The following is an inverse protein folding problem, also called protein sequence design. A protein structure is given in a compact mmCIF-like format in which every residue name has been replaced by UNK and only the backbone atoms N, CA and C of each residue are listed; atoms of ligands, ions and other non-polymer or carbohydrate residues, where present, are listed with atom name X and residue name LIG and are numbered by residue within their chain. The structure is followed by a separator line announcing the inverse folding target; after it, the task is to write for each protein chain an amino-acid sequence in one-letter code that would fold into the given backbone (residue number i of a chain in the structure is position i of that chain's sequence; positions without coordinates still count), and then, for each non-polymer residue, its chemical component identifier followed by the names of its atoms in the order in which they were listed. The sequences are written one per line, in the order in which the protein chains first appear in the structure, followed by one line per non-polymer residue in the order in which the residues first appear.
data_IF_157957480805
#
_entry.id   IF_157957480805
#
_cell.length_a   1.000
_cell.length_b   1.000
_cell.length_c   1.000
_cell.angle_alpha   90.00
_cell.angle_beta   90.00
_cell.angle_gamma   90.00
#
_symmetry.space_group_name_H-M   'P 1'
#
loop_
_entity.id
_entity.type
_entity.pdbx_description
1 polymer ?
#
# COMPACT_ATOMS: atom_id res chain seq x y z
N UNK A 1 7.18 -14.47 4.76
CA UNK A 1 6.03 -13.56 4.63
C UNK A 1 6.09 -12.32 3.97
N UNK A 2 4.82 -11.38 3.23
CA UNK A 2 4.93 -10.50 2.49
C UNK A 2 3.79 -9.86 2.26
N UNK A 3 3.28 -9.20 1.39
CA UNK A 3 2.17 -8.21 1.16
C UNK A 3 1.50 -9.28 0.29
N UNK A 4 0.38 -8.69 0.36
CA UNK A 4 -0.79 -9.52 -0.66
C UNK A 4 -0.40 -8.46 -1.91
N UNK A 5 -0.20 -7.31 -2.03
CA UNK A 5 0.15 -6.47 -3.34
C UNK A 5 1.86 -7.28 -4.39
N UNK A 6 2.39 -7.71 -3.02
CA UNK A 6 3.63 -8.49 -3.46
C UNK A 6 3.27 -9.69 -4.48
N UNK A 7 2.80 -10.52 -3.44
CA UNK A 7 2.10 -11.98 -4.57
C UNK A 7 1.79 -11.43 -5.63
N UNK A 8 0.64 -10.22 -5.50
CA UNK A 8 0.17 -9.84 -6.93
C UNK A 8 0.90 -9.23 -8.11
N UNK A 9 2.15 -8.86 -7.61
CA UNK A 9 3.48 -8.18 -8.29
C UNK A 9 3.75 -9.56 -9.02
N UNK A 10 3.96 -10.62 -8.05
CA UNK A 10 4.74 -11.63 -8.62
C UNK A 10 3.58 -12.74 -9.52
N UNK A 11 2.67 -12.71 -9.49
CA UNK A 11 1.95 -13.59 -10.37
C UNK A 11 1.62 -12.73 -11.31
N UNK A 12 1.20 -11.96 -11.60
CA UNK A 12 1.20 -11.14 -12.79
C UNK A 12 2.43 -11.07 -13.91
N UNK A 13 3.69 -10.61 -12.97
CA UNK A 13 4.62 -10.81 -13.64
C UNK A 13 5.28 -12.00 -13.88
N UNK A 14 5.04 -13.24 -13.30
CA UNK A 14 5.36 -14.25 -13.81
C UNK A 14 4.64 -15.32 -14.53
N UNK A 15 3.08 -14.74 -14.89
CA UNK A 15 1.99 -15.59 -14.94
C UNK A 15 1.39 -17.00 -13.98
N UNK A 16 1.66 -16.96 -13.00
CA UNK A 16 1.70 -18.25 -12.29
C UNK A 16 1.53 -18.00 -11.20
N UNK A 17 0.62 -18.79 -10.21
CA UNK A 17 0.10 -18.70 -9.12
C UNK A 17 1.81 -18.68 -8.09
N UNK A 18 1.66 -17.72 -6.93
CA UNK A 18 3.10 -18.32 -6.00
C UNK A 18 2.69 -19.53 -5.48
N UNK A 19 4.07 -20.08 -5.54
CA UNK A 19 3.97 -21.56 -4.87
C UNK A 19 4.19 -21.79 -3.61
N UNK A 20 3.72 -23.14 -3.10
CA UNK A 20 2.98 -23.33 -1.92
C UNK A 20 2.15 -23.18 -0.84
N UNK A 21 2.12 -23.02 0.47
CA UNK A 21 1.00 -23.14 0.39
C UNK A 21 1.17 -21.75 1.05
N UNK A 22 -0.37 -21.11 0.41
CA UNK A 22 -0.54 -19.68 1.01
C UNK A 22 -1.28 -18.97 1.32
N UNK A 23 -1.05 -18.10 2.93
CA UNK A 23 -2.23 -17.51 3.63
C UNK A 23 -2.24 -16.14 2.99
N UNK A 24 -3.23 -15.86 2.99
CA UNK A 24 -3.64 -14.17 2.96
C UNK A 24 -4.52 -13.66 3.70
N UNK A 25 -3.87 -12.97 4.74
CA UNK A 25 -4.39 -12.34 5.71
C UNK A 25 -4.20 -10.57 5.71
N UNK A 26 -5.88 -10.08 6.51
CA UNK A 26 -5.52 -8.70 7.15
C UNK A 26 -7.25 -8.61 6.95
N UNK A 27 -7.21 -7.22 6.21
CA UNK A 27 -8.74 -6.61 5.56
C UNK A 27 -8.91 -6.09 4.42
N UNK A 28 -9.59 -6.42 3.83
CA UNK A 28 -10.60 -5.88 2.66
C UNK A 28 -10.59 -6.30 1.22
N UNK A 29 -11.06 -6.07 0.25
CA UNK A 29 -11.68 -6.64 -0.88
C UNK A 29 -10.61 -7.20 -1.65
N UNK A 30 -9.18 -6.83 -1.78
CA UNK A 30 -8.03 -7.13 -2.28
C UNK A 30 -7.47 -8.54 -1.87
N UNK A 31 -7.80 -9.03 -0.61
CA UNK A 31 -7.53 -10.67 -0.37
C UNK A 31 -8.58 -11.77 -1.39
N UNK A 32 -9.73 -10.91 -1.63
CA UNK A 32 -10.64 -11.71 -2.31
C UNK A 32 -10.08 -11.87 -4.38
N UNK A 33 -9.63 -10.95 -4.57
CA UNK A 33 -9.31 -10.72 -5.67
C UNK A 33 -7.71 -11.34 -5.62
N UNK A 34 -7.01 -11.03 -5.21
CA UNK A 34 -5.66 -12.16 -5.44
C UNK A 34 -6.31 -13.54 -4.81
N UNK A 35 -6.84 -13.70 -4.28
CA UNK A 35 -6.61 -15.31 -3.79
C UNK A 35 -7.32 -15.99 -5.05
N UNK A 36 -8.32 -15.06 -6.01
CA UNK A 36 -9.51 -15.61 -7.16
C UNK A 36 -8.74 -15.69 -8.30
N UNK A 37 -7.16 -15.04 -8.11
CA UNK A 37 -6.22 -14.23 -9.43
C UNK A 37 -5.86 -15.89 -8.83
N UNK A 38 -5.11 -15.95 -7.81
CA UNK A 38 -4.26 -17.55 -7.51
C UNK A 38 -4.97 -18.65 -8.22
N UNK A 39 -6.42 -18.73 -7.49
CA UNK A 39 -7.16 -20.07 -7.72
C UNK A 39 -7.59 -19.89 -9.06
N UNK A 40 -7.43 -19.26 -9.87
CA UNK A 40 -7.77 -19.31 -11.56
C UNK A 40 -6.47 -19.74 -11.84
N UNK A 41 -4.73 -19.36 -11.16
CA UNK A 41 -3.91 -19.68 -11.85
C UNK A 41 -3.58 -21.29 -11.16
N UNK A 42 -3.88 -21.69 -10.57
CA UNK A 42 -4.20 -23.45 -10.30
C UNK A 42 -3.63 -23.41 -8.70
N UNK A 43 -3.04 -22.38 -8.15
CA UNK A 43 -2.77 -22.64 -6.93
C UNK A 43 -3.34 -21.48 -5.77
N UNK A 44 -4.78 -22.45 -5.57
CA UNK A 44 -5.31 -21.17 -4.64
C UNK A 44 -4.56 -21.00 -2.94
N UNK A 45 -5.08 -20.02 -2.51
CA UNK A 45 -4.45 -19.99 -1.38
C UNK A 45 -5.66 -20.88 0.08
N UNK A 46 -4.48 -21.35 1.12
CA UNK A 46 -4.83 -22.40 2.11
C UNK A 46 -6.12 -21.90 2.70
N UNK A 47 -6.30 -20.57 3.19
CA UNK A 47 -7.19 -19.75 3.67
C UNK A 47 -7.24 -18.09 3.45
N UNK A 48 -7.91 -17.41 3.40
CA UNK A 48 -8.45 -16.18 3.75
C UNK A 48 -8.77 -15.66 4.67
N UNK A 49 -7.78 -15.24 5.58
CA UNK A 49 -8.35 -14.25 7.14
C UNK A 49 -8.64 -13.19 7.08
N UNK A 50 -10.12 -12.63 7.19
CA UNK A 50 -10.27 -11.33 6.82
C UNK A 50 -10.55 -10.97 8.44
N UNK A 51 -10.01 -9.89 8.92
CA UNK A 51 -10.17 -9.13 10.39
C UNK A 51 -11.52 -8.70 10.18
N UNK A 52 -12.38 -8.24 9.06
CA UNK A 52 -13.48 -7.45 9.41
C UNK A 52 -14.78 -8.82 9.14
N UNK A 53 -16.00 -8.19 9.08
CA UNK A 53 -17.38 -9.13 9.31
C UNK A 53 -18.13 -8.73 7.57
N UNK A 54 -17.29 -8.69 6.31
CA UNK A 54 -18.28 -7.99 4.90
C UNK A 54 -19.07 -8.61 5.11
N UNK A 55 -19.19 -9.99 5.32
CA UNK A 55 -20.78 -10.84 4.85
C UNK A 55 -21.69 -10.42 5.96
N UNK A 56 -21.38 -9.81 6.62
CA UNK A 56 -22.41 -9.36 7.63
C UNK A 56 -22.77 -7.88 7.25
N UNK A 57 -22.42 -7.09 6.77
CA UNK A 57 -22.24 -5.69 6.92
C UNK A 57 -22.05 -5.33 5.36
N UNK A 58 -23.52 -6.21 4.49
CA UNK A 58 -23.57 -6.05 2.71
C UNK A 58 -24.56 -5.23 2.76
N UNK A 59 -25.13 -4.72 3.73
CA UNK A 59 -25.89 -3.48 3.61
C UNK A 59 -25.81 -2.09 3.64
N UNK A 60 -24.11 -1.71 3.96
CA UNK A 60 -23.10 -0.67 3.98
C UNK A 60 -22.89 -0.63 2.65
N UNK A 61 -23.00 -1.81 1.54
CA UNK A 61 -22.99 -1.51 0.29
C UNK A 61 -24.11 -1.05 -0.34
N UNK A 62 -25.28 -1.17 -0.21
CA UNK A 62 -26.04 -0.31 -0.74
C UNK A 62 -25.61 1.09 -1.88
N UNK A 63 -25.82 1.05 -3.01
CA UNK A 63 -25.41 2.17 -3.72
C UNK A 63 -24.35 2.09 -4.36
N UNK A 64 -23.84 0.72 -4.10
CA UNK A 64 -22.20 0.40 -4.80
C UNK A 64 -22.85 -0.04 -6.57
N UNK A 65 -21.81 0.82 -7.38
CA UNK A 65 -22.15 -0.01 -8.76
C UNK A 65 -22.52 -1.26 -8.69
N UNK A 66 -23.01 -1.17 -9.72
CA UNK A 66 -23.24 -3.15 -10.47
C UNK A 66 -22.32 -3.45 -10.98
N UNK A 67 -21.25 -2.96 -11.39
CA UNK A 67 -19.75 -3.27 -11.86
C UNK A 67 -18.86 -4.02 -10.78
N UNK A 68 -18.80 -2.79 -9.30
CA UNK A 68 -17.95 -3.75 -8.01
C UNK A 68 -19.06 -4.95 -7.17
N UNK A 69 -20.07 -5.05 -7.75
CA UNK A 69 -21.32 -6.88 -7.59
C UNK A 69 -20.84 -7.30 -8.64
N UNK A 70 -20.84 -7.10 -9.73
CA UNK A 70 -20.61 -8.71 -10.87
C UNK A 70 -18.74 -8.53 -10.39
N UNK A 71 -18.01 -7.65 -10.59
CA UNK A 71 -16.24 -8.26 -10.27
C UNK A 71 -16.34 -9.40 -8.88
N UNK A 72 -17.04 -9.02 -7.71
CA UNK A 72 -17.20 -9.40 -6.57
C UNK A 72 -18.06 -10.82 -6.37
N UNK A 73 -19.06 -10.59 -6.99
CA UNK A 73 -19.84 -12.22 -7.32
C UNK A 73 -18.33 -13.57 -8.45
N UNK A 74 -18.16 -12.46 -9.14
CA UNK A 74 -16.81 -13.38 -10.18
C UNK A 74 -15.89 -13.93 -8.87
N UNK A 75 -15.69 -13.34 -7.95
CA UNK A 75 -14.61 -13.38 -7.46
C UNK A 75 -14.59 -14.33 -6.44
N UNK A 76 -16.25 -14.60 -5.68
CA UNK A 76 -16.43 -15.14 -4.87
C UNK A 76 -16.61 -16.82 -5.61
N UNK A 77 -17.41 -17.09 -6.73
CA UNK A 77 -17.75 -17.82 -7.65
C UNK A 77 -16.25 -18.91 -8.08
N UNK A 78 -15.65 -17.95 -8.27
CA UNK A 78 -14.08 -18.50 -8.24
C UNK A 78 -13.32 -19.14 -7.37
N UNK A 79 -13.69 -18.40 -6.00
CA UNK A 79 -13.13 -19.04 -4.41
C UNK A 79 -14.15 -20.35 -4.02
N UNK A 80 -15.17 -20.30 -4.20
CA UNK A 80 -16.05 -21.14 -3.79
C UNK A 80 -16.12 -22.48 -4.28
N UNK A 81 -15.67 -22.17 -6.22
CA UNK A 81 -15.24 -23.44 -6.82
C UNK A 81 -13.78 -24.03 -6.31
N UNK A 82 -12.88 -23.32 -5.74
CA UNK A 82 -11.69 -23.38 -5.71
C UNK A 82 -11.91 -24.11 -4.06
N UNK A 83 -12.42 -24.11 -3.36
CA UNK A 83 -13.11 -24.54 -1.86
C UNK A 83 -12.21 -23.68 -1.33
N UNK A 84 -11.99 -22.30 -1.04
CA UNK A 84 -10.76 -21.22 -0.34
C UNK A 84 -11.74 -21.20 0.90
N UNK A 85 -11.00 -21.44 1.83
CA UNK A 85 -12.06 -20.80 3.36
C UNK A 85 -11.59 -19.78 3.57
N UNK A 86 -12.71 -18.84 4.07
CA UNK A 86 -12.40 -17.86 3.85
C UNK A 86 -13.40 -17.40 5.75
N UNK A 87 -12.28 -17.01 6.46
CA UNK A 87 -12.40 -17.08 8.18
C UNK A 87 -12.27 -15.26 8.34
N UNK A 88 -13.86 -15.31 8.57
CA UNK A 88 -13.97 -13.37 8.53
C UNK A 88 -14.15 -13.48 10.31
N UNK A 89 -14.00 -12.14 10.88
CA UNK A 89 -13.72 -11.67 12.42
C UNK A 89 -12.48 -12.97 12.76
N UNK A 90 -11.55 -12.99 12.27
CA UNK A 90 -10.48 -13.59 12.53
C UNK A 90 -8.97 -13.24 12.51
N UNK A 91 -8.46 -13.21 13.27
CA UNK A 91 -6.95 -12.07 13.33
C UNK A 91 -5.75 -13.24 13.08
N UNK A 92 -4.58 -12.84 12.81
CA UNK A 92 -3.26 -13.04 12.83
C UNK A 92 -2.46 -12.94 13.98
N UNK A 93 -2.94 -13.85 14.69
CA UNK A 93 -2.18 -13.24 16.45
C UNK A 93 -0.75 -13.51 16.32
N UNK A 94 -0.19 -14.62 15.31
CA UNK A 94 1.28 -14.28 15.39
C UNK A 94 1.62 -15.66 14.93
N UNK A 95 3.04 -15.35 13.40
CA UNK A 95 3.41 -15.93 12.71
C UNK A 95 4.90 -16.33 13.15
N UNK A 96 5.19 -18.16 13.06
CA UNK A 96 6.29 -18.51 13.60
C UNK A 96 7.20 -19.14 12.33
N UNK A 97 8.13 -19.44 12.37
CA UNK A 97 8.67 -20.01 11.47
C UNK A 97 9.69 -21.36 12.38
N UNK A 98 9.07 -22.10 11.77
CA UNK A 98 9.42 -23.51 12.32
C UNK A 98 9.74 -24.60 11.53
N UNK A 99 10.86 -25.46 11.51
CA UNK A 99 11.20 -26.76 10.74
C UNK A 99 11.39 -26.27 9.09
N UNK A 100 11.09 -24.67 8.63
CA UNK A 100 11.30 -24.74 7.23
C UNK A 100 10.03 -24.32 6.93
N UNK A 101 8.96 -24.24 7.37
CA UNK A 101 7.36 -23.89 7.35
C UNK A 101 7.53 -22.41 8.27
N UNK A 102 6.31 -21.65 7.78
CA UNK A 102 5.48 -20.73 8.45
C UNK A 102 4.33 -21.29 9.26
N UNK A 103 4.05 -21.20 10.74
CA UNK A 103 2.76 -21.55 11.12
C UNK A 103 2.00 -20.51 11.22
N UNK A 104 0.93 -20.07 11.02
CA UNK A 104 0.12 -18.92 11.17
C UNK A 104 -0.53 -19.80 12.40
N UNK A 105 -0.77 -18.68 13.76
CA UNK A 105 -1.71 -19.13 14.70
C UNK A 105 -3.01 -17.83 14.22
N UNK A 106 -4.13 -18.30 14.26
CA UNK A 106 -5.21 -17.43 14.00
C UNK A 106 -6.23 -17.74 14.71
N UNK A 107 -6.51 -16.17 15.60
CA UNK A 107 -8.19 -16.56 16.19
C UNK A 107 -8.88 -15.97 16.06
N UNK A 108 -10.06 -16.32 16.15
CA UNK A 108 -11.53 -16.47 15.91
C UNK A 108 -12.95 -16.36 16.45
N UNK A 109 -13.74 -16.16 15.90
CA UNK A 109 -15.02 -16.06 16.64
C UNK A 109 -15.32 -18.23 17.22
N UNK A 110 -14.94 -18.92 16.56
CA UNK A 110 -14.65 -20.58 17.14
C UNK A 110 -13.72 -21.17 17.72
N UNK A 111 -12.57 -20.09 18.67
CA UNK A 111 -11.48 -20.38 18.99
C UNK A 111 -10.01 -20.01 17.88
N UNK A 112 -8.87 -20.47 18.62
CA UNK A 112 -7.79 -20.10 18.02
C UNK A 112 -7.58 -21.28 16.91
N UNK A 113 -6.71 -21.38 15.92
CA UNK A 113 -6.21 -22.67 15.07
C UNK A 113 -4.84 -22.51 14.27
N UNK A 114 -3.98 -23.57 14.30
CA UNK A 114 -2.90 -23.35 13.39
C UNK A 114 -3.28 -23.44 12.41
N UNK A 115 -2.66 -22.87 11.19
CA UNK A 115 -2.53 -23.19 9.69
C UNK A 115 -1.33 -22.83 9.86
N UNK A 116 -0.64 -23.90 8.45
CA UNK A 116 0.64 -24.06 8.04
C UNK A 116 0.28 -23.54 7.04
N UNK A 117 1.75 -22.55 6.57
CA UNK A 117 2.06 -21.68 5.06
C UNK A 117 3.40 -21.77 4.79
N UNK A 118 3.52 -21.93 3.81
CA UNK A 118 4.91 -21.51 2.92
C UNK A 118 5.40 -19.80 2.96
N UNK A 119 4.12 -19.16 2.83
CA UNK A 119 4.05 -17.74 2.54
C UNK A 119 3.23 -17.48 3.31
N UNK A 120 2.87 -16.01 3.91
CA UNK A 120 1.70 -15.16 4.23
C UNK A 120 2.56 -13.92 3.48
N UNK A 121 0.71 -13.54 3.02
CA UNK A 121 0.53 -12.38 2.39
C UNK A 121 -0.08 -11.68 3.18
N UNK A 122 -0.13 -10.47 3.76
CA UNK A 122 -0.65 -9.44 4.52
C UNK A 122 -1.11 -8.28 3.95
N UNK A 123 -2.34 -7.83 4.11
CA UNK A 123 -3.28 -6.66 3.54
C UNK A 123 -4.01 -5.97 4.80
N UNK A 124 -3.27 -4.52 5.02
CA UNK A 124 -4.60 -3.62 5.71
C UNK A 124 -4.71 -2.66 4.99
N UNK A 125 -5.35 -2.49 3.97
CA UNK A 125 -5.95 -1.77 3.08
C UNK A 125 -4.45 -0.94 2.25
N UNK A 126 -4.90 0.39 1.82
CA UNK A 126 -3.74 0.83 0.95
C UNK A 126 -3.42 2.31 1.07
N UNK A 127 -2.22 3.09 1.15
CA UNK A 127 -2.33 3.90 1.67
C UNK A 127 -1.90 4.97 0.25
N UNK A 128 -2.06 6.55 -0.73
CA UNK A 128 -1.47 7.01 -1.30
C UNK A 128 0.25 6.60 -1.38
N UNK A 129 0.84 6.33 -2.78
CA UNK A 129 2.41 6.92 -2.83
C UNK A 129 2.62 7.94 -3.35
N UNK A 130 3.12 8.95 -2.39
CA UNK A 130 2.69 10.30 -1.96
C UNK A 130 4.51 10.44 -1.98
N UNK A 131 5.19 9.86 -1.95
CA UNK A 131 6.50 10.41 -2.06
C UNK A 131 7.25 10.05 -3.56
N UNK A 132 7.44 11.06 -3.55
CA UNK A 132 8.01 11.76 -4.74
C UNK A 132 8.62 13.21 -4.86
N UNK A 133 8.80 13.83 -6.25
CA UNK A 133 8.75 15.08 -6.47
C UNK A 133 7.40 16.43 -5.85
N UNK A 134 6.99 16.67 -5.42
CA UNK A 134 5.95 17.20 -5.10
C UNK A 134 5.68 18.50 -5.41
N UNK A 135 6.52 19.22 -6.04
CA UNK A 135 6.68 20.43 -6.65
C UNK A 135 7.85 21.00 -7.17
N UNK A 136 8.22 21.78 -8.29
CA UNK A 136 9.61 22.45 -8.20
C UNK A 136 8.67 23.87 -9.03
N UNK A 137 9.97 24.08 -8.56
CA UNK A 137 9.54 26.25 -9.18
C UNK A 137 9.91 26.58 -10.17
N UNK A 138 10.12 25.30 -11.16
CA UNK A 138 10.83 25.77 -12.59
C UNK A 138 9.20 25.12 -13.65
N UNK A 139 8.86 24.01 -13.10
CA UNK A 139 7.70 23.39 -13.93
C UNK A 139 6.43 22.94 -12.89
N UNK A 140 4.99 22.86 -13.46
CA UNK A 140 4.03 22.34 -12.96
C UNK A 140 4.17 21.38 -12.84
N UNK A 141 4.29 20.52 -11.25
CA UNK A 141 3.76 19.33 -11.29
C UNK A 141 2.09 19.25 -10.60
N UNK A 142 1.87 17.77 -11.81
CA UNK A 142 0.59 17.24 -10.84
C UNK A 142 0.53 15.96 -10.03
N UNK A 143 0.24 15.71 -9.23
CA UNK A 143 -0.12 14.09 -8.35
C UNK A 143 -1.18 13.65 -9.23
N UNK A 144 -1.66 12.43 -10.10
CA UNK A 144 -2.64 12.31 -10.46
C UNK A 144 -2.99 10.79 -10.30
N UNK A 145 -4.24 9.61 -9.98
CA UNK A 145 -4.23 8.36 -9.88
C UNK A 145 -4.20 7.95 -8.63
N UNK A 146 -3.79 6.78 -8.19
CA UNK A 146 -3.54 6.43 -7.21
C UNK A 146 -2.28 6.76 -5.99
N UNK A 147 -1.29 7.57 -6.19
CA UNK A 147 -0.71 8.23 -6.04
C UNK A 147 -1.02 9.53 -5.40
N UNK A 148 -2.30 10.35 -6.30
CA UNK A 148 -3.05 11.55 -5.42
C UNK A 148 -3.89 10.35 -4.29
N UNK A 149 -5.24 9.82 -4.77
CA UNK A 149 -5.74 9.03 -4.20
C UNK A 149 -6.24 7.69 -4.75
N UNK A 150 -5.74 6.74 -3.76
CA UNK A 150 -6.42 5.05 -4.16
C UNK A 150 -7.84 4.85 -4.25
N UNK A 151 -8.22 4.95 -5.43
CA UNK A 151 -9.23 4.97 -5.58
C UNK A 151 -9.71 4.38 -7.26
N UNK A 152 -8.66 3.48 -7.41
CA UNK A 152 -8.73 2.52 -8.44
C UNK A 152 -8.49 2.84 -9.51
N UNK A 153 -8.61 1.70 -10.69
CA UNK A 153 -7.76 2.14 -12.36
C UNK A 153 -9.16 2.89 -12.98
N UNK A 154 -10.20 3.47 -12.54
CA UNK A 154 -11.25 3.63 -13.28
C UNK A 154 -10.88 5.32 -12.90
N UNK A 155 -10.55 5.63 -11.54
CA UNK A 155 -10.30 6.87 -10.66
C UNK A 155 -9.12 7.51 -11.46
N UNK A 156 -7.91 6.78 -11.66
CA UNK A 156 -6.90 6.92 -11.91
C UNK A 156 -6.70 7.27 -13.57
N UNK A 157 -7.50 6.45 -14.55
CA UNK A 157 -7.88 7.13 -15.58
C UNK A 157 -8.40 8.60 -16.13
N UNK A 158 -9.57 8.40 -15.07
CA UNK A 158 -10.51 9.54 -15.57
C UNK A 158 -9.48 11.05 -14.63
N UNK A 159 -9.27 10.70 -13.62
CA UNK A 159 -7.98 11.45 -13.45
C UNK A 159 -6.89 12.19 -13.71
N UNK A 160 -6.36 11.10 -14.79
CA UNK A 160 -5.33 10.77 -15.54
C UNK A 160 -5.30 11.80 -17.06
N UNK A 161 -6.42 11.55 -17.18
CA UNK A 161 -7.35 12.59 -18.37
C UNK A 161 -7.58 13.95 -18.24
N UNK A 162 -8.55 13.99 -17.01
CA UNK A 162 -8.67 15.72 -16.52
C UNK A 162 -7.18 16.15 -16.17
N UNK A 163 -6.70 15.94 -15.90
CA UNK A 163 -5.02 16.25 -15.09
C UNK A 163 -3.93 16.54 -16.10
N UNK A 164 -4.16 15.61 -17.32
CA UNK A 164 -3.63 15.97 -18.42
C UNK A 164 -3.85 17.03 -19.61
N UNK A 165 -5.85 17.45 -19.72
CA UNK A 165 -5.99 18.60 -20.31
C UNK A 165 -6.02 20.01 -18.87
N UNK A 166 -5.98 19.75 -17.93
CA UNK A 166 -6.14 21.10 -16.84
C UNK A 166 -4.38 21.47 -17.34
N UNK A 167 -3.50 20.93 -17.20
CA UNK A 167 -2.13 20.65 -17.77
C UNK A 167 -1.42 21.79 -18.64
N UNK A 168 -2.15 21.24 -19.69
CA UNK A 168 -1.81 21.33 -21.27
C UNK A 168 -2.43 22.89 -21.15
N UNK A 169 -3.91 22.95 -20.86
CA UNK A 169 -4.49 24.54 -20.78
C UNK A 169 -3.65 25.48 -20.05
N UNK A 170 -2.99 25.33 -18.74
CA UNK A 170 -2.06 26.15 -17.75
C UNK A 170 -1.08 26.00 -18.56
N UNK A 171 -0.25 25.48 -20.04
CA UNK A 171 0.73 25.72 -20.08
C UNK A 171 0.76 26.58 -21.42
N UNK A 172 -0.53 26.73 -22.27
CA UNK A 172 -0.49 27.28 -23.36
C UNK A 172 -1.31 28.66 -23.06
N UNK A 173 -1.89 28.86 -21.32
CA UNK A 173 -2.33 30.10 -20.87
C UNK A 173 -1.51 30.83 -20.05
N UNK A 174 -0.27 30.13 -19.77
CA UNK A 174 0.67 30.69 -19.26
C UNK A 174 0.17 30.99 -17.29
N UNK A 175 -0.38 29.98 -17.05
CA UNK A 175 -1.17 29.85 -15.84
C UNK A 175 -0.93 28.66 -14.87
N UNK A 176 -2.28 28.53 -13.86
CA UNK A 176 -1.94 27.27 -12.65
C UNK A 176 -2.97 26.51 -13.59
N UNK A 177 -3.10 24.92 -14.04
CA UNK A 177 -3.52 23.98 -14.06
C UNK A 177 -4.98 24.34 -13.00
N UNK A 178 -6.29 24.30 -13.76
CA UNK A 178 -7.54 23.79 -13.24
C UNK A 178 -7.67 22.62 -12.06
N UNK A 179 -8.29 22.77 -11.39
CA UNK A 179 -8.87 22.18 -10.27
C UNK A 179 -9.07 20.69 -10.86
N UNK A 180 -8.57 19.21 -10.91
CA UNK A 180 -8.69 18.24 -11.00
C UNK A 180 -10.28 17.56 -11.11
N UNK A 181 -11.22 17.20 -11.46
CA UNK A 181 -12.42 16.86 -11.01
C UNK A 181 -13.24 15.94 -12.02
N UNK A 182 -14.06 15.12 -11.84
CA UNK A 182 -14.99 14.34 -12.85
C UNK A 182 -16.37 13.63 -12.07
N UNK A 183 -16.90 13.69 -12.62
CA UNK A 183 -18.27 12.63 -12.34
C UNK A 183 -17.60 10.97 -11.82
N UNK A 184 -16.69 10.39 -12.61
CA UNK A 184 -16.24 9.40 -12.31
C UNK A 184 -15.30 9.70 -11.32
N UNK A 185 -14.53 10.20 -10.74
CA UNK A 185 -13.98 10.41 -9.66
C UNK A 185 -14.88 10.56 -8.38
N UNK A 186 -16.10 11.30 -8.33
CA UNK A 186 -16.35 11.58 -7.14
C UNK A 186 -17.35 9.98 -7.44
N UNK A 187 -17.39 9.44 -8.09
CA UNK A 187 -18.62 7.98 -8.18
C UNK A 187 -17.49 7.30 -7.58
N UNK A 188 -16.11 6.93 -8.02
CA UNK A 188 -15.40 5.70 -7.77
C UNK A 188 -14.56 6.44 -5.84
N UNK A 189 -14.92 7.52 -6.10
CA UNK A 189 -14.60 7.86 -3.56
C UNK A 189 -15.75 7.29 -2.98
N UNK A 190 -17.38 7.37 -4.10
CA UNK A 190 -18.05 6.84 -2.67
C UNK A 190 -18.41 5.71 -2.85
N UNK A 191 -17.99 4.95 -3.89
CA UNK A 191 -17.58 3.52 -3.90
C UNK A 191 -16.66 3.24 -2.97
N UNK A 192 -15.13 3.58 -2.93
CA UNK A 192 -14.50 3.24 -1.97
C UNK A 192 -14.77 3.85 -0.23
N UNK A 193 -15.33 4.33 -0.30
CA UNK A 193 -16.11 5.22 1.20
C UNK A 193 -16.96 4.00 1.48
N UNK A 194 -17.78 3.07 1.03
CA UNK A 194 -18.51 2.38 0.45
C UNK A 194 -18.24 0.58 1.18
N UNK A 195 -17.01 0.61 0.69
CA UNK A 195 -16.05 -0.87 0.62
C UNK A 195 -15.29 -0.23 1.97
N UNK A 196 -14.98 0.62 2.15
CA UNK A 196 -13.76 0.61 3.49
C UNK A 196 -15.08 0.36 4.56
N UNK A 197 -16.39 0.64 4.50
CA UNK A 197 -17.30 0.77 5.62
C UNK A 197 -18.01 -0.93 5.76
N UNK A 198 -17.80 -1.50 4.75
CA UNK A 198 -17.83 -3.14 4.32
C UNK A 198 -16.70 -4.09 5.65
N UNK A 199 -15.58 -3.68 4.83
CA UNK A 199 -14.60 -4.11 5.68
C UNK A 199 -13.98 -3.57 6.77
N UNK A 200 -14.76 -2.47 7.79
CA UNK A 200 -13.84 -1.88 8.85
C UNK A 200 -13.76 -2.74 9.83
N UNK A 201 -12.52 -2.80 10.58
CA UNK A 201 -12.36 -3.80 11.71
C UNK A 201 -11.60 -2.93 12.33
N UNK A 202 -11.69 -3.00 13.99
CA UNK A 202 -11.24 -2.43 15.12
C UNK A 202 -9.38 -2.56 15.15
N UNK A 203 -9.11 -2.09 13.87
CA UNK A 203 -7.54 -2.77 13.85
C UNK A 203 -6.57 -2.20 14.61
N UNK A 204 -6.98 -0.93 15.02
CA UNK A 204 -5.97 0.19 15.89
C UNK A 204 -5.62 -0.17 17.28
N UNK A 205 -7.08 -0.55 18.06
CA UNK A 205 -6.84 -1.50 19.05
C UNK A 205 -5.73 -2.22 19.53
N UNK A 206 -5.44 -3.22 18.23
CA UNK A 206 -4.30 -3.77 18.17
C UNK A 206 -2.81 -3.69 18.43
N UNK A 207 -2.64 -2.08 17.60
CA UNK A 207 -0.94 -2.19 17.86
C UNK A 207 -0.13 -2.04 18.97
N UNK A 208 -1.08 -1.43 19.88
CA UNK A 208 -0.99 -1.44 21.25
C UNK A 208 -0.75 -2.52 22.44
N UNK A 209 -1.70 -3.40 21.82
CA UNK A 209 -1.71 -4.53 22.20
C UNK A 209 -0.74 -5.89 21.71
N UNK A 210 -0.28 -5.71 20.55
CA UNK A 210 1.07 -6.51 19.86
C UNK A 210 2.26 -6.84 20.78
N UNK A 211 2.39 -7.72 20.95
CA UNK A 211 4.26 -8.04 21.80
C UNK A 211 5.19 -7.67 21.00
N UNK A 212 5.69 -6.61 21.89
CA UNK A 212 7.02 -6.00 21.62
C UNK A 212 8.12 -6.34 20.83
N UNK A 213 8.61 -7.52 20.43
CA UNK A 213 9.72 -8.28 19.33
C UNK A 213 8.50 -7.72 17.97
N UNK A 214 7.24 -7.52 17.87
CA UNK A 214 6.52 -7.41 16.63
C UNK A 214 7.64 -6.28 15.85
N UNK A 215 7.82 -7.35 14.20
CA UNK A 215 8.64 -6.17 13.72
C UNK A 215 8.25 -5.01 13.24
N UNK A 216 8.23 -4.01 13.07
CA UNK A 216 7.76 -2.36 12.40
C UNK A 216 8.55 -2.06 11.04
N UNK A 217 10.11 -1.95 11.23
CA UNK A 217 10.73 -1.55 10.03
C UNK A 217 11.21 -2.98 9.93
N UNK A 218 10.96 -3.65 8.95
CA UNK A 218 11.42 -4.55 7.89
C UNK A 218 12.90 -4.34 7.74
N UNK A 219 13.18 -3.14 6.77
CA UNK A 219 14.17 -2.97 6.25
C UNK A 219 15.38 -2.72 7.24
N UNK A 220 14.87 -2.07 8.73
CA UNK A 220 16.25 -1.54 9.54
C UNK A 220 16.21 -2.59 10.80
N UNK A 221 15.29 -3.85 10.74
CA UNK A 221 15.00 -4.76 11.83
C UNK A 221 14.59 -4.53 12.94
N UNK A 222 13.87 -2.90 13.07
CA UNK A 222 12.97 -2.86 14.43
C UNK A 222 11.77 -2.85 14.41
N UNK A 223 11.45 -3.29 15.76
CA UNK A 223 10.12 -4.06 16.77
C UNK A 223 9.54 -2.95 17.08
N UNK A 224 8.38 -3.00 17.88
CA UNK A 224 7.50 -2.00 17.94
C UNK A 224 8.64 -1.21 19.84
N UNK A 225 9.26 -2.81 20.38
CA UNK A 225 9.58 -2.40 21.41
C UNK A 225 10.61 -1.42 21.04
N UNK A 226 11.63 -1.08 20.32
CA UNK A 226 12.47 -0.19 19.27
C UNK A 226 11.72 1.07 19.16
N UNK A 227 10.59 1.13 19.44
CA UNK A 227 9.49 2.16 19.18
C UNK A 227 9.38 2.77 20.38
N UNK A 228 8.84 2.03 21.52
CA UNK A 228 8.77 2.62 22.79
C UNK A 228 9.82 3.23 23.52
N UNK A 229 10.97 2.37 23.30
CA UNK A 229 11.88 3.22 23.45
C UNK A 229 12.00 4.25 23.49
N UNK A 230 11.82 5.03 22.21
CA UNK A 230 12.17 6.31 22.04
C UNK A 230 10.95 7.15 22.62
N UNK A 231 10.03 6.44 23.32
CA UNK A 231 9.37 7.81 24.16
C UNK A 231 8.05 7.39 23.60
N UNK A 232 7.04 8.64 24.28
CA UNK A 232 5.44 8.34 23.62
C UNK A 232 5.10 9.14 22.55
N UNK A 233 6.08 10.23 21.70
CA UNK A 233 5.95 11.29 20.92
C UNK A 233 7.13 11.62 20.64
N UNK A 234 7.95 10.52 19.49
CA UNK A 234 9.46 11.01 19.31
C UNK A 234 8.41 11.80 17.95
N UNK A 235 10.07 12.48 17.92
CA UNK A 235 9.86 13.35 16.65
C UNK A 235 10.35 12.52 15.83
N UNK A 236 9.94 12.80 14.11
CA UNK A 236 10.47 12.27 12.96
C UNK A 236 11.83 12.10 12.66
N UNK A 237 12.59 13.46 13.18
CA UNK A 237 14.21 13.36 13.08
C UNK A 237 14.34 12.13 14.32
N UNK A 238 13.65 12.26 15.13
CA UNK A 238 13.89 11.10 16.25
C UNK A 238 14.04 9.37 15.69
N UNK A 239 12.81 9.87 15.59
CA UNK A 239 12.31 8.41 14.63
C UNK A 239 13.48 7.28 14.01
N UNK A 240 14.46 8.89 12.70
CA UNK A 240 15.30 8.33 12.10
C UNK A 240 16.90 8.23 12.78
N UNK A 241 16.96 9.10 13.18
CA UNK A 241 18.19 9.17 13.50
C UNK A 241 18.72 8.47 15.43
N UNK A 242 17.74 8.55 16.13
CA UNK A 242 18.22 7.50 16.96
C UNK A 242 17.32 5.94 16.58
N UNK A 243 15.97 6.16 15.93
CA UNK A 243 15.65 4.68 15.83
C UNK A 243 15.77 4.16 14.99
N UNK A 244 16.74 4.56 13.74
CA UNK A 244 16.75 4.30 12.15
C UNK A 244 15.14 3.77 12.31
N UNK A 245 14.48 4.08 12.02
CA UNK A 245 13.08 3.83 11.62
C UNK A 245 12.63 4.56 10.30
N UNK A 246 12.54 3.74 9.13
CA UNK A 246 12.56 4.20 7.86
C UNK A 246 13.73 4.55 6.84
N UNK A 247 14.86 4.26 7.48
CA UNK A 247 15.76 4.60 7.05
C UNK A 247 16.51 3.76 5.73
N UNK A 248 15.84 2.74 5.77
CA UNK A 248 16.63 1.34 4.80
C UNK A 248 15.84 2.14 3.50
N UNK A 249 16.25 1.11 2.05
CA UNK A 249 15.85 1.44 0.99
C UNK A 249 14.20 1.45 0.58
N UNK A 250 13.52 1.03 1.39
CA UNK A 250 12.12 1.68 1.44
C UNK A 250 11.82 2.48 1.90
N UNK A 251 12.74 3.27 2.75
CA UNK A 251 12.51 4.78 3.06
C UNK A 251 11.48 5.51 3.58
N UNK A 252 11.13 4.77 4.61
CA UNK A 252 9.43 4.41 5.38
C UNK A 252 8.25 4.12 4.87
N UNK A 253 8.64 4.08 3.06
CA UNK A 253 7.05 3.56 2.40
C UNK A 253 6.26 2.59 3.45
N UNK A 254 6.37 1.62 3.71
CA UNK A 254 5.83 0.52 4.77
C UNK A 254 5.47 0.13 6.06
N UNK A 255 6.78 1.03 6.52
CA UNK A 255 6.20 1.01 8.22
C UNK A 255 5.89 2.70 8.95
N UNK A 256 6.20 3.73 7.78
CA UNK A 256 5.57 5.08 8.21
C UNK A 256 4.33 5.30 8.81
N UNK A 257 3.43 4.69 8.04
CA UNK A 257 2.20 4.80 8.17
C UNK A 257 1.84 4.25 9.67
N UNK A 258 1.96 3.18 10.05
CA UNK A 258 2.08 1.98 11.40
C UNK A 258 2.85 3.10 12.69
N UNK A 259 4.11 3.44 12.39
CA UNK A 259 4.82 4.06 12.78
C UNK A 259 4.06 5.68 13.69
N UNK A 260 3.56 6.31 12.65
CA UNK A 260 2.62 7.33 12.86
C UNK A 260 1.26 6.72 13.63
N UNK A 261 0.38 6.21 13.42
CA UNK A 261 -0.26 5.24 13.94
C UNK A 261 -0.06 5.39 15.27
N UNK A 262 1.04 4.48 16.12
CA UNK A 262 1.76 3.79 17.16
C UNK A 262 1.87 5.50 17.87
N UNK A 263 2.64 6.21 17.42
CA UNK A 263 2.71 7.57 18.16
C UNK A 263 1.81 8.43 17.94
N UNK A 264 0.71 8.73 17.29
CA UNK A 264 -0.45 9.43 17.65
C UNK A 264 -0.79 9.34 19.04
N UNK A 265 -0.94 10.52 19.60
CA UNK A 265 -1.53 11.29 20.96
C UNK A 265 -3.44 10.75 20.56
N UNK A 266 -3.98 10.98 19.16
CA UNK A 266 -5.19 10.63 18.88
C UNK A 266 -5.23 9.67 17.89
N UNK A 267 -5.68 8.89 18.31
CA UNK A 267 -5.42 7.01 16.95
C UNK A 267 -6.70 7.73 15.94
N UNK A 268 -7.41 8.56 16.26
CA UNK A 268 -8.55 9.04 15.14
C UNK A 268 -7.86 10.07 14.24
N UNK A 269 -6.63 10.73 14.69
CA UNK A 269 -6.08 12.30 14.00
C UNK A 269 -5.39 11.18 12.69
N UNK A 270 -5.35 12.20 11.07
CA UNK A 270 -4.67 11.65 10.29
C UNK A 270 -3.30 11.31 10.72
N UNK A 271 -2.13 10.45 9.89
CA UNK A 271 -0.76 10.27 10.82
C UNK A 271 -0.14 11.67 10.18
N UNK A 272 0.51 12.33 11.12
CA UNK A 272 1.65 13.38 10.36
C UNK A 272 2.86 12.81 9.28
N UNK A 273 3.06 13.51 8.23
CA UNK A 273 3.97 12.46 7.40
C UNK A 273 5.12 11.94 8.32
N UNK A 274 5.13 10.35 7.41
CA UNK A 274 5.90 9.85 8.18
C UNK A 274 7.57 9.84 8.23
N UNK A 275 7.89 9.68 9.05
CA UNK A 275 9.60 9.49 8.74
C UNK A 275 9.86 9.39 7.14
N UNK A 276 10.66 9.62 6.48
CA UNK A 276 10.93 9.59 4.68
C UNK A 276 10.60 10.76 3.96
N UNK A 277 10.41 11.72 4.58
CA UNK A 277 10.67 12.96 3.20
C UNK A 277 11.34 12.70 2.16
N UNK A 278 10.67 13.21 1.21
CA UNK A 278 11.25 12.91 -0.33
C UNK A 278 12.56 13.36 -0.62
N UNK A 279 13.53 12.87 -0.28
CA UNK A 279 14.77 13.17 -0.69
C UNK A 279 15.13 12.79 -2.27
N UNK A 280 15.96 13.11 -2.63
CA UNK A 280 16.98 12.74 -3.65
C UNK A 280 17.85 11.44 -2.91
N UNK A 281 18.00 10.38 -4.19
CA UNK A 281 17.18 10.11 -5.34
C UNK A 281 16.67 9.56 -4.62
N UNK A 282 14.83 9.23 -5.76
CA UNK A 282 13.53 8.70 -4.83
C UNK A 282 13.96 7.22 -4.60
N UNK A 283 14.31 6.26 -5.50
CA UNK A 283 14.71 5.41 -5.22
C UNK A 283 16.57 4.98 -5.43
N UNK A 284 16.90 4.35 -4.46
CA UNK A 284 18.39 3.51 -4.96
C UNK A 284 18.61 4.14 -6.64
N UNK A 285 19.96 4.11 -6.62
CA UNK A 285 20.38 4.56 -8.07
C UNK A 285 21.62 4.53 -7.68
N UNK A 286 22.44 3.82 -8.48
CA UNK A 286 23.83 3.03 -8.81
C UNK A 286 24.92 4.40 -8.86
N UNK A 287 26.32 4.43 -8.37
CA UNK A 287 27.05 5.67 -8.55
C UNK A 287 27.52 5.69 -9.91
N UNK A 288 27.61 4.45 -10.83
CA UNK A 288 27.79 5.02 -12.05
C UNK A 288 26.92 5.17 -12.76
N UNK A 289 25.68 5.45 -12.65
CA UNK A 289 24.44 6.00 -13.31
C UNK A 289 24.37 7.30 -13.30
N UNK A 290 25.15 8.01 -12.17
CA UNK A 290 25.28 9.18 -11.85
C UNK A 290 26.33 9.77 -12.48
N UNK A 291 27.21 8.97 -12.29
CA UNK A 291 28.57 9.32 -13.43
C UNK A 291 28.57 9.58 -14.41
N UNK A 292 27.96 8.21 -15.03
CA UNK A 292 27.74 8.34 -16.59
C UNK A 292 26.63 9.73 -17.13
N UNK A 293 25.67 9.75 -16.27
CA UNK A 293 24.82 11.05 -16.39
C UNK A 293 25.19 12.33 -16.35
N UNK A 294 26.81 12.99 -15.80
CA UNK A 294 27.23 13.48 -15.61
C UNK A 294 27.91 14.23 -16.39
N UNK A 295 27.39 15.61 -16.84
CA UNK A 295 28.12 16.78 -18.34
C UNK A 295 29.62 16.45 -17.85
N UNK A 296 30.42 16.06 -19.44
CA UNK A 296 31.49 16.06 -19.15
C UNK A 296 32.29 17.68 -18.77
N UNK A 297 32.66 17.55 -17.27
CA UNK A 297 33.22 18.87 -17.01
C UNK A 297 34.22 19.04 -17.93
N UNK A 298 35.29 18.37 -18.88
CA UNK A 298 36.44 18.42 -19.27
C UNK A 298 35.96 19.15 -21.46
N UNK A 299 34.87 19.16 -21.37
CA UNK A 299 33.93 19.30 -22.67
C UNK A 299 34.09 21.16 -22.80
N UNK A 300 35.23 21.55 -23.41
CA UNK A 300 35.14 22.87 -23.61
C UNK A 300 33.65 22.97 -24.12
N UNK A 301 33.39 24.59 -23.91
CA UNK A 301 32.20 24.72 -24.26
C UNK A 301 32.66 24.83 -25.72
N UNK A 302 31.53 24.73 -26.56
CA UNK A 302 31.36 24.43 -28.18
C UNK A 302 31.51 26.36 -28.43
N UNK A 303 32.76 26.38 -28.86
CA UNK A 303 32.84 28.50 -29.58
C UNK A 303 31.57 28.57 -30.86
N UNK A 304 31.25 27.68 -31.22
CA UNK A 304 30.08 28.15 -32.09
C UNK A 304 28.51 28.43 -31.66
N UNK A 305 28.29 28.59 -30.34
CA UNK A 305 27.11 28.99 -29.64
C UNK A 305 27.62 30.67 -29.50
N UNK A 306 27.10 31.24 -31.03
CA UNK A 306 27.36 33.00 -30.58
C UNK A 306 26.70 33.68 -30.17
N UNK A 307 26.85 34.69 -29.21
CA UNK A 307 26.19 35.66 -28.97
C UNK A 307 24.97 36.35 -29.32
N UNK A 308 23.88 36.18 -28.35
CA UNK A 308 22.64 36.92 -28.94
C UNK A 308 22.62 38.42 -29.29
N UNK A 309 22.68 38.84 -30.75
CA UNK A 309 22.32 39.70 -31.08
C UNK A 309 20.89 40.37 -30.70
#
# INVERSE_FOLDING_TARGET
MTTAGALQIELKTQARAPGGRVVLAGSGPLLLAVAAQMARLGNPPVAIIENGAPFGRVRLGLGLPLSYLREAAGYMATLLRARVPILTRSDVREIRAEGGALEVIVDGPAGSRRILADRVGLHDGLRPNDIGVTGCAALPVLTLGDCAEVLGARAALASGRAGGIALAQALRDGGAPAPIGSKTLSREREAQRRLAAIYAHDGMDRLAGLPGDTVLCRCEGRTLADLRDLGDAPRPRELRLLGRIGMGPCQGRFCGEWVARATAADPAAPPASPPGAARWPLAPVAIADLLSAAPDRDAAPDPSEGQPT
#
